data_IF_702074690686
#
_entry.id   IF_702074690686
#
_cell.length_a   1.000
_cell.length_b   1.000
_cell.length_c   1.000
_cell.angle_alpha   90.00
_cell.angle_beta   90.00
_cell.angle_gamma   90.00
#
_symmetry.space_group_name_H-M   'P 1'
#
loop_
_entity.id
_entity.type
_entity.pdbx_description
1 polymer ?
#
# COMPACT_ATOMS: atom_id res chain seq x y z
N UNK A 1 10.11 85.39 63.89
CA UNK A 1 10.59 84.75 64.56
C UNK A 1 11.46 83.80 63.91
N UNK A 2 12.74 83.55 63.58
CA UNK A 2 13.26 82.46 62.79
C UNK A 2 13.67 81.44 63.33
N UNK A 3 13.84 80.12 63.60
CA UNK A 3 14.43 79.13 64.26
C UNK A 3 14.26 77.65 63.45
N UNK A 4 15.27 77.27 62.51
CA UNK A 4 16.44 77.00 62.82
C UNK A 4 15.94 75.42 63.19
N UNK A 5 16.80 75.03 62.02
CA UNK A 5 16.92 73.04 62.60
C UNK A 5 18.01 72.81 62.85
N UNK A 6 18.17 72.29 63.62
CA UNK A 6 19.50 70.91 63.98
C UNK A 6 19.49 69.63 63.45
N UNK A 7 20.81 69.52 62.29
CA UNK A 7 21.46 68.33 62.41
C UNK A 7 21.43 67.28 62.16
N UNK A 8 21.44 66.86 60.77
CA UNK A 8 21.22 65.96 60.28
C UNK A 8 23.25 65.90 60.34
N UNK A 9 23.42 64.58 61.04
CA UNK A 9 24.28 64.40 61.30
C UNK A 9 25.16 62.59 61.98
N UNK A 10 23.39 61.85 62.25
CA UNK A 10 24.01 60.30 62.63
C UNK A 10 23.52 59.33 61.32
N UNK A 11 22.74 59.76 60.54
CA UNK A 11 22.10 58.82 59.74
C UNK A 11 23.04 58.53 58.90
N UNK A 12 24.11 59.01 58.41
CA UNK A 12 25.23 58.47 57.25
C UNK A 12 26.11 57.67 57.65
N UNK A 13 26.42 57.55 58.80
CA UNK A 13 27.60 56.79 60.08
C UNK A 13 27.35 54.80 59.48
N UNK A 14 25.35 54.84 59.64
CA UNK A 14 24.58 53.13 59.66
C UNK A 14 25.01 52.99 58.05
N UNK A 15 24.70 54.09 57.29
CA UNK A 15 24.43 53.62 55.74
C UNK A 15 25.94 53.28 55.11
N UNK A 16 26.68 53.90 55.49
CA UNK A 16 28.18 53.54 55.16
C UNK A 16 28.29 52.18 55.40
N UNK A 17 28.15 51.75 56.62
CA UNK A 17 28.97 50.46 57.15
C UNK A 17 28.35 49.11 56.41
N UNK A 18 26.74 49.23 56.40
CA UNK A 18 25.94 48.49 55.62
C UNK A 18 26.30 48.04 53.93
N UNK A 19 26.96 48.98 53.55
CA UNK A 19 27.52 49.04 52.09
C UNK A 19 28.75 48.85 51.96
N UNK A 20 29.34 49.70 52.51
CA UNK A 20 31.06 48.47 53.14
C UNK A 20 30.97 47.00 53.63
N UNK A 21 30.06 47.12 54.43
CA UNK A 21 29.97 45.20 54.89
C UNK A 21 29.25 44.56 53.47
N UNK A 22 28.56 44.75 52.74
CA UNK A 22 27.73 44.46 51.42
C UNK A 22 29.24 44.79 50.28
N UNK A 23 29.71 45.40 50.50
CA UNK A 23 30.90 45.60 49.09
C UNK A 23 32.53 44.71 49.51
N UNK A 24 32.38 44.31 50.83
CA UNK A 24 33.61 43.52 51.52
C UNK A 24 32.68 41.74 51.24
N UNK A 25 31.58 41.50 51.20
CA UNK A 25 31.32 40.49 50.76
C UNK A 25 31.47 40.15 49.40
N UNK A 26 31.29 40.88 48.75
CA UNK A 26 30.72 40.87 46.94
C UNK A 26 32.54 40.96 46.89
N UNK A 27 33.49 41.76 47.13
CA UNK A 27 34.59 41.60 46.69
C UNK A 27 35.60 40.21 47.60
N UNK A 28 35.16 40.16 48.67
CA UNK A 28 35.78 38.65 49.13
C UNK A 28 35.17 37.07 48.78
N UNK A 29 34.34 37.23 47.75
CA UNK A 29 33.81 36.17 46.98
C UNK A 29 34.49 36.36 45.56
N UNK A 30 35.26 36.79 45.20
CA UNK A 30 35.76 36.76 43.56
C UNK A 30 37.30 36.23 43.55
N UNK A 31 38.00 36.17 44.78
CA UNK A 31 38.94 35.08 44.55
C UNK A 31 39.20 34.01 45.49
N UNK A 32 39.01 33.21 45.25
CA UNK A 32 39.95 32.10 45.62
C UNK A 32 39.17 30.31 45.59
N UNK A 33 37.63 30.45 45.68
CA UNK A 33 37.12 28.99 45.25
C UNK A 33 37.23 28.27 44.36
N UNK A 34 37.95 27.16 44.09
CA UNK A 34 37.87 26.64 43.11
C UNK A 34 36.64 25.52 42.85
N UNK A 35 35.65 25.26 43.90
CA UNK A 35 34.78 24.51 44.27
C UNK A 35 33.65 24.81 44.79
N UNK A 36 32.67 24.47 44.56
CA UNK A 36 31.50 25.17 45.13
C UNK A 36 30.57 23.74 45.35
N UNK A 37 29.70 23.51 46.53
CA UNK A 37 28.52 22.50 47.21
C UNK A 37 27.28 22.55 46.00
N UNK A 38 27.08 21.53 46.00
CA UNK A 38 25.36 21.16 45.29
C UNK A 38 24.66 21.68 46.06
N UNK A 39 23.48 22.42 45.66
CA UNK A 39 22.18 22.37 46.88
C UNK A 39 21.50 20.78 46.72
N UNK A 40 21.62 20.14 45.38
CA UNK A 40 20.63 18.67 45.07
C UNK A 40 21.49 17.35 45.95
N UNK A 41 22.64 17.52 45.12
CA UNK A 41 23.59 16.48 45.89
C UNK A 41 24.61 16.35 46.39
N UNK A 42 24.62 17.53 46.93
CA UNK A 42 25.38 17.95 48.48
C UNK A 42 26.86 17.68 48.19
N UNK A 43 27.29 17.30 47.38
CA UNK A 43 28.93 17.39 46.90
C UNK A 43 29.64 18.64 46.50
N UNK A 44 30.84 18.31 47.17
CA UNK A 44 31.41 19.37 46.47
C UNK A 44 32.43 19.24 45.32
N UNK A 45 31.95 20.23 44.24
CA UNK A 45 32.53 19.86 43.14
C UNK A 45 33.03 21.52 42.16
N UNK A 46 34.24 20.97 41.46
CA UNK A 46 34.66 22.32 41.09
C UNK A 46 33.70 23.29 39.61
N UNK A 47 33.37 24.63 40.21
CA UNK A 47 33.11 25.36 39.52
C UNK A 47 32.17 25.14 38.11
N UNK A 48 33.35 24.38 36.95
CA UNK A 48 33.13 24.01 36.09
C UNK A 48 31.62 22.93 35.99
N UNK A 49 31.66 22.48 36.62
CA UNK A 49 30.32 21.71 36.97
C UNK A 49 29.01 22.11 37.13
N UNK A 50 29.23 23.23 36.91
CA UNK A 50 28.01 24.31 37.73
C UNK A 50 27.49 25.53 36.34
N UNK A 51 26.27 25.38 35.69
CA UNK A 51 25.93 26.60 34.65
C UNK A 51 25.36 27.90 35.38
N UNK A 52 25.41 28.33 34.41
CA UNK A 52 25.53 30.24 34.78
C UNK A 52 24.15 30.46 34.99
N UNK A 53 23.97 31.63 36.25
CA UNK A 53 22.53 31.72 36.87
C UNK A 53 23.13 33.45 37.37
N UNK A 54 22.69 34.48 36.24
CA UNK A 54 22.76 35.75 36.41
C UNK A 54 22.10 36.84 37.92
N UNK A 55 21.04 35.28 38.55
CA UNK A 55 20.73 35.84 39.80
C UNK A 55 21.40 35.42 40.79
N UNK A 56 22.26 34.91 41.27
CA UNK A 56 23.05 34.25 41.87
C UNK A 56 24.25 35.33 42.13
N UNK A 57 24.61 35.15 44.07
CA UNK A 57 25.92 36.48 44.32
C UNK A 57 27.06 35.70 43.26
N UNK A 58 27.19 34.58 42.92
CA UNK A 58 28.30 33.60 42.57
C UNK A 58 28.02 33.73 41.20
N UNK A 59 27.21 34.32 40.04
CA UNK A 59 27.08 34.00 39.29
C UNK A 59 26.77 32.60 38.57
N UNK A 60 26.81 31.73 39.28
CA UNK A 60 26.83 30.25 39.35
C UNK A 60 25.45 29.53 39.61
N UNK A 61 24.89 28.72 38.78
CA UNK A 61 23.45 27.76 39.89
C UNK A 61 23.83 27.04 40.87
N UNK A 62 22.81 26.85 41.55
CA UNK A 62 23.23 26.01 42.98
C UNK A 62 23.17 24.78 42.95
N UNK A 63 22.44 24.16 41.76
CA UNK A 63 22.58 22.68 41.30
C UNK A 63 23.87 22.27 40.34
N UNK A 64 24.09 21.15 40.41
CA UNK A 64 25.30 20.94 39.76
C UNK A 64 24.78 20.42 38.46
N UNK A 65 25.24 20.23 37.10
CA UNK A 65 25.18 20.07 35.74
C UNK A 65 24.28 18.25 35.87
N UNK A 66 24.83 17.31 36.24
CA UNK A 66 24.37 16.27 36.70
C UNK A 66 23.04 16.18 37.27
N UNK A 67 23.23 16.86 38.36
CA UNK A 67 21.62 16.77 39.03
C UNK A 67 20.36 17.57 38.45
N UNK A 68 20.91 18.86 37.12
CA UNK A 68 20.21 18.91 36.27
C UNK A 68 19.64 18.28 35.27
N UNK A 69 21.00 17.53 34.22
CA UNK A 69 20.50 16.54 33.48
C UNK A 69 19.76 15.47 33.84
N UNK A 70 19.78 14.61 35.45
CA UNK A 70 19.01 13.60 36.29
C UNK A 70 17.40 14.14 36.01
N UNK A 71 17.12 15.62 36.75
CA UNK A 71 15.99 16.20 36.56
C UNK A 71 15.36 17.15 35.36
N UNK A 72 16.04 16.83 34.22
CA UNK A 72 15.42 16.88 32.73
C UNK A 72 14.94 15.75 32.42
N UNK A 73 15.92 14.74 32.68
CA UNK A 73 15.55 12.89 32.18
C UNK A 73 14.42 12.72 32.68
N UNK A 74 13.91 12.89 34.22
CA UNK A 74 13.33 12.53 35.27
C UNK A 74 11.39 13.42 34.20
N UNK A 75 11.94 14.58 34.38
CA UNK A 75 10.84 15.40 33.34
C UNK A 75 10.48 14.70 32.29
N UNK A 76 11.84 14.58 31.43
CA UNK A 76 11.28 14.26 29.93
C UNK A 76 10.24 12.96 30.58
N UNK A 77 11.19 11.68 30.72
CA UNK A 77 9.85 10.15 31.14
C UNK A 77 8.78 10.51 31.59
N UNK A 78 8.19 11.32 32.60
CA UNK A 78 7.17 11.76 33.25
C UNK A 78 6.22 12.42 32.24
N UNK A 79 6.49 13.55 31.31
CA UNK A 79 6.02 14.33 30.28
C UNK A 79 5.19 13.44 29.33
N UNK A 80 6.38 12.02 28.64
CA UNK A 80 6.09 11.09 27.64
C UNK A 80 5.23 10.87 28.62
N UNK A 81 4.70 9.82 29.88
CA UNK A 81 4.31 9.05 30.13
C UNK A 81 2.47 9.77 30.82
N UNK A 82 2.70 11.02 30.51
CA UNK A 82 1.46 11.76 30.79
C UNK A 82 0.74 12.14 29.45
N UNK A 83 1.58 11.90 28.51
CA UNK A 83 1.15 12.08 27.03
C UNK A 83 0.27 10.81 26.71
N UNK A 84 0.76 9.72 27.02
CA UNK A 84 1.10 8.14 26.84
C UNK A 84 -0.24 7.96 27.45
N UNK A 85 -0.82 8.39 28.88
CA UNK A 85 -1.81 7.96 29.56
C UNK A 85 -3.01 8.76 28.91
N UNK A 86 -2.72 10.48 28.30
CA UNK A 86 -3.64 11.31 27.95
C UNK A 86 -3.99 10.71 26.55
N UNK A 87 -3.38 10.28 25.44
CA UNK A 87 -3.51 9.45 24.15
C UNK A 87 -4.35 8.21 25.05
N UNK A 88 -4.07 7.27 25.77
CA UNK A 88 -4.73 6.16 25.89
C UNK A 88 -6.00 6.42 26.36
N UNK A 89 -6.47 7.31 27.43
CA UNK A 89 -7.80 7.58 27.98
C UNK A 89 -8.50 7.76 26.82
N UNK A 90 -8.08 8.95 25.69
CA UNK A 90 -9.10 9.40 25.06
C UNK A 90 -8.75 9.03 23.46
N UNK A 91 -8.31 8.08 23.16
CA UNK A 91 -7.86 7.28 22.28
C UNK A 91 -8.90 7.75 21.05
N UNK A 92 -10.38 6.93 21.35
CA UNK A 92 -11.31 7.14 20.38
C UNK A 92 -12.02 8.23 20.42
N UNK A 93 -11.75 8.95 21.21
CA UNK A 93 -11.83 10.73 21.05
C UNK A 93 -11.25 11.60 20.04
N UNK A 94 -9.70 11.46 20.12
CA UNK A 94 -9.49 11.70 18.84
C UNK A 94 -9.16 10.96 17.87
N UNK A 95 -9.17 9.45 17.84
CA UNK A 95 -9.92 8.91 16.52
C UNK A 95 -11.11 9.49 16.16
N UNK A 96 -12.23 9.95 16.90
CA UNK A 96 -13.15 10.18 16.03
C UNK A 96 -13.34 11.39 15.78
N UNK A 97 -12.52 12.48 16.57
CA UNK A 97 -12.67 14.33 16.14
C UNK A 97 -11.55 13.57 15.14
N UNK A 98 -10.47 13.41 14.53
CA UNK A 98 -9.88 13.20 13.43
C UNK A 98 -10.43 12.48 12.23
N UNK A 99 -11.28 11.29 12.40
CA UNK A 99 -12.26 11.34 11.23
C UNK A 99 -13.29 11.84 10.69
N UNK A 100 -14.04 13.26 11.50
CA UNK A 100 -14.61 14.06 11.23
C UNK A 100 -14.10 14.93 10.67
N UNK A 101 -12.64 15.13 11.04
CA UNK A 101 -11.96 16.44 10.54
C UNK A 101 -11.79 16.28 9.31
N UNK A 102 -11.17 14.71 8.92
CA UNK A 102 -10.88 14.49 7.47
C UNK A 102 -11.99 14.25 6.34
N UNK A 103 -12.91 13.87 7.00
CA UNK A 103 -14.48 13.90 6.53
C UNK A 103 -14.79 15.35 5.55
N UNK A 104 -15.12 16.18 7.10
CA UNK A 104 -15.50 17.70 6.81
C UNK A 104 -14.59 18.70 6.02
N UNK A 105 -13.24 17.96 5.97
CA UNK A 105 -12.60 18.89 5.50
C UNK A 105 -11.62 18.29 4.21
N UNK A 106 -12.20 17.12 3.67
CA UNK A 106 -11.99 16.45 2.50
C UNK A 106 -11.31 17.12 1.39
N UNK A 107 -11.99 17.86 1.24
CA UNK A 107 -11.70 19.09 -0.81
C UNK A 107 -10.72 19.59 -0.24
N UNK A 108 -10.58 20.71 1.17
CA UNK A 108 -9.48 21.39 1.28
C UNK A 108 -8.42 20.83 1.29
N UNK A 109 -8.46 19.44 1.81
CA UNK A 109 -7.48 18.81 2.10
C UNK A 109 -6.55 18.07 0.99
N UNK A 110 -7.86 17.62 -0.57
CA UNK A 110 -7.48 17.01 -1.51
C UNK A 110 -6.69 18.43 -2.33
N UNK A 111 -7.21 19.75 -2.10
CA UNK A 111 -6.57 20.51 -3.07
C UNK A 111 -5.28 20.94 -2.65
N UNK A 112 -5.11 21.19 -0.80
CA UNK A 112 -3.55 21.54 -0.83
C UNK A 112 -2.96 20.27 -1.27
N UNK A 113 -3.35 19.32 -0.96
CA UNK A 113 -2.06 17.95 -1.61
C UNK A 113 -2.20 17.98 -3.46
N UNK A 114 -2.84 18.20 -3.81
CA UNK A 114 -2.83 18.61 -5.32
C UNK A 114 -1.94 19.67 -5.72
N UNK A 115 -2.06 21.04 -4.97
CA UNK A 115 -1.03 22.23 -5.03
C UNK A 115 0.13 21.73 -4.18
N UNK A 116 0.76 21.42 -3.76
CA UNK A 116 1.84 20.62 -3.13
C UNK A 116 2.53 19.64 -3.85
N UNK A 117 2.10 18.77 -4.44
CA UNK A 117 2.19 17.60 -5.57
C UNK A 117 2.91 18.77 -6.81
N UNK A 118 2.09 19.64 -7.21
CA UNK A 118 2.43 20.49 -8.18
C UNK A 118 3.39 21.17 -8.25
N UNK A 119 4.01 21.25 -7.21
CA UNK A 119 5.21 22.42 -6.99
C UNK A 119 6.36 21.86 -7.80
N UNK A 120 6.98 22.54 -8.72
CA UNK A 120 7.91 21.97 -9.35
C UNK A 120 9.24 21.03 -8.79
N UNK A 121 9.91 22.06 -8.02
CA UNK A 121 11.08 21.35 -6.76
C UNK A 121 10.02 19.33 -6.72
N UNK A 122 9.11 19.62 -6.04
CA UNK A 122 8.39 18.36 -5.57
C UNK A 122 8.22 16.92 -6.62
N UNK A 123 8.13 17.63 -7.67
CA UNK A 123 7.81 17.02 -8.84
C UNK A 123 9.16 16.11 -9.32
N UNK A 124 9.95 17.24 -9.42
CA UNK A 124 11.64 16.61 -9.61
C UNK A 124 12.18 15.74 -8.71
N UNK A 125 12.25 16.36 -7.22
CA UNK A 125 12.50 15.48 -6.63
C UNK A 125 11.80 13.82 -6.34
N UNK A 126 10.09 13.62 -7.18
CA UNK A 126 9.62 12.52 -6.87
C UNK A 126 10.54 11.61 -8.13
N UNK A 127 10.54 12.57 -9.60
CA UNK A 127 11.12 12.09 -10.26
C UNK A 127 12.74 11.43 -10.62
N UNK A 128 13.22 12.15 -9.40
CA UNK A 128 14.69 11.62 -9.00
C UNK A 128 14.85 10.73 -8.13
N UNK A 129 13.46 10.44 -7.23
CA UNK A 129 13.50 9.33 -6.12
C UNK A 129 12.97 8.11 -6.86
N UNK A 130 12.22 8.23 -7.99
CA UNK A 130 11.62 7.29 -8.71
C UNK A 130 12.66 6.33 -9.70
N UNK A 131 13.89 7.19 -10.35
CA UNK A 131 14.69 6.75 -10.69
C UNK A 131 15.70 5.78 -9.69
N UNK A 132 15.86 6.35 -8.81
CA UNK A 132 16.50 5.25 -8.05
C UNK A 132 16.28 4.50 -7.41
N UNK A 133 14.76 4.56 -7.07
CA UNK A 133 13.87 3.20 -6.88
C UNK A 133 13.51 2.17 -8.21
N UNK A 134 13.85 2.33 -8.91
CA UNK A 134 13.28 2.01 -10.09
C UNK A 134 14.02 0.45 -10.10
N UNK A 135 15.74 0.23 -9.84
CA UNK A 135 15.90 -1.13 -9.26
C UNK A 135 15.87 -1.80 -8.73
N UNK A 136 15.24 -0.98 -7.80
CA UNK A 136 14.86 -2.19 -6.43
C UNK A 136 13.59 -2.61 -6.76
N UNK A 137 12.28 -1.40 -7.43
CA UNK A 137 11.13 -1.88 -7.57
C UNK A 137 11.19 -2.94 -8.76
N UNK A 138 12.29 -3.14 -9.86
CA UNK A 138 12.41 -4.06 -10.67
C UNK A 138 13.14 -5.13 -10.32
N UNK A 139 13.53 -5.84 -8.87
CA UNK A 139 14.08 -6.55 -8.17
C UNK A 139 12.95 -7.26 -6.96
N UNK A 140 12.00 -6.19 -6.60
CA UNK A 140 10.90 -6.61 -5.68
C UNK A 140 9.99 -7.23 -6.85
N UNK A 141 9.63 -6.80 -7.88
CA UNK A 141 8.63 -7.91 -8.81
C UNK A 141 9.19 -9.09 -9.19
N UNK A 142 10.67 -9.04 -9.98
CA UNK A 142 11.47 -10.53 -10.19
C UNK A 142 10.97 -11.74 -8.80
N UNK A 143 11.25 -10.84 -7.97
CA UNK A 143 11.37 -12.00 -6.58
C UNK A 143 9.44 -12.50 -6.36
N UNK A 144 8.73 -10.99 -6.21
CA UNK A 144 6.81 -11.20 -5.93
C UNK A 144 6.76 -12.33 -7.12
N UNK A 145 6.90 -12.05 -8.40
CA UNK A 145 7.01 -13.43 -9.77
C UNK A 145 6.97 -14.62 -8.87
N UNK A 146 8.42 -15.18 -8.39
CA UNK A 146 8.76 -16.61 -7.94
C UNK A 146 8.24 -16.96 -6.65
N UNK A 147 7.60 -15.58 -5.78
CA UNK A 147 7.29 -15.88 -4.18
C UNK A 147 5.75 -16.27 -4.16
N UNK A 148 5.28 -15.36 -5.24
CA UNK A 148 3.62 -15.18 -5.03
C UNK A 148 3.24 -15.46 -6.39
N UNK A 149 2.48 -16.34 -6.26
CA UNK A 149 1.89 -16.64 -7.62
C UNK A 149 0.57 -16.37 -7.99
N UNK A 150 -0.45 -15.92 -6.97
CA UNK A 150 -1.54 -15.01 -7.66
C UNK A 150 -1.20 -14.26 -8.35
N UNK A 151 0.05 -13.36 -7.49
CA UNK A 151 0.79 -12.09 -8.34
C UNK A 151 1.19 -12.37 -9.82
N UNK A 152 1.81 -13.54 -9.89
CA UNK A 152 2.47 -13.84 -11.41
C UNK A 152 1.25 -14.93 -12.19
N UNK A 153 0.15 -15.00 -11.69
CA UNK A 153 -1.09 -15.65 -12.65
C UNK A 153 -1.70 -14.12 -12.99
N UNK A 154 -1.99 -13.53 -12.14
CA UNK A 154 -2.59 -12.08 -12.54
C UNK A 154 -1.86 -11.41 -13.10
N UNK A 155 -1.13 -10.97 -13.32
CA UNK A 155 0.59 -10.24 -13.81
C UNK A 155 0.23 -11.09 -15.43
N UNK A 156 0.28 -11.97 -15.53
CA UNK A 156 0.42 -12.40 -17.25
C UNK A 156 -1.06 -12.59 -17.43
N UNK A 157 -2.00 -12.92 -17.19
CA UNK A 157 -3.47 -12.79 -17.41
C UNK A 157 -4.17 -10.68 -17.78
N UNK A 158 -3.71 -9.95 -16.74
CA UNK A 158 -3.83 -8.45 -17.22
C UNK A 158 -2.91 -7.79 -17.85
N UNK A 159 -2.05 -8.21 -18.43
CA UNK A 159 -0.44 -7.86 -19.21
C UNK A 159 -1.62 -8.37 -20.45
N UNK A 160 -1.95 -8.97 -21.11
CA UNK A 160 -2.80 -9.29 -22.41
C UNK A 160 -4.03 -8.52 -21.88
N UNK A 161 -4.90 -8.65 -20.98
CA UNK A 161 -5.98 -7.98 -20.93
C UNK A 161 -5.53 -6.60 -21.40
N UNK A 162 -4.65 -5.83 -20.82
CA UNK A 162 -4.38 -4.58 -20.93
C UNK A 162 -3.98 -4.61 -22.43
N UNK A 163 -2.80 -5.24 -23.25
CA UNK A 163 -2.40 -5.38 -24.79
C UNK A 163 -3.39 -5.36 -25.70
N UNK A 164 -4.79 -6.11 -25.45
CA UNK A 164 -5.86 -5.86 -26.30
C UNK A 164 -6.98 -4.87 -26.19
N UNK A 165 -7.32 -4.35 -24.69
CA UNK A 165 -7.82 -3.64 -24.51
C UNK A 165 -7.37 -2.05 -24.35
N UNK A 166 -6.24 -2.15 -25.08
CA UNK A 166 -5.82 -0.72 -24.80
C UNK A 166 -6.77 0.44 -25.24
N UNK A 167 -6.98 1.37 -24.23
CA UNK A 167 -7.97 2.71 -24.33
C UNK A 167 -9.12 2.30 -23.40
N UNK A 168 -9.40 1.18 -23.23
CA UNK A 168 -11.18 0.84 -22.68
C UNK A 168 -10.52 0.46 -21.30
N UNK A 169 -11.57 1.64 -20.88
CA UNK A 169 -11.69 1.25 -18.85
C UNK A 169 -12.27 -0.06 -18.33
N UNK A 170 -11.47 -1.39 -18.10
CA UNK A 170 -12.00 -2.56 -18.00
C UNK A 170 -11.26 -2.50 -16.52
N UNK A 171 -12.22 -3.75 -15.84
CA UNK A 171 -11.56 -4.49 -14.99
C UNK A 171 -11.00 -6.18 -15.07
N UNK A 172 -9.98 -5.88 -14.51
CA UNK A 172 -9.11 -7.12 -15.26
C UNK A 172 -10.06 -8.85 -14.21
N UNK A 173 -10.84 -8.34 -13.45
CA UNK A 173 -11.25 -9.46 -12.40
C UNK A 173 -12.38 -9.72 -13.07
N UNK A 174 -13.18 -8.51 -13.55
CA UNK A 174 -14.49 -8.06 -14.44
C UNK A 174 -14.48 -9.54 -15.33
N UNK A 175 -13.65 -9.38 -15.89
CA UNK A 175 -13.42 -10.00 -17.36
C UNK A 175 -13.22 -11.42 -17.08
N UNK A 176 -12.45 -11.35 -16.46
CA UNK A 176 -11.57 -13.20 -15.92
C UNK A 176 -13.05 -13.97 -15.61
N UNK A 177 -14.21 -13.24 -14.84
CA UNK A 177 -14.64 -13.57 -13.89
C UNK A 177 -14.81 -14.65 -12.91
N UNK A 178 -14.02 -14.33 -12.34
CA UNK A 178 -13.47 -15.48 -11.38
C UNK A 178 -12.14 -15.04 -10.41
N UNK A 179 -12.14 -15.05 -8.89
CA UNK A 179 -10.87 -14.56 -8.33
C UNK A 179 -9.54 -15.24 -8.89
N UNK A 180 -8.27 -14.89 -8.40
CA UNK A 180 -7.52 -15.68 -8.91
C UNK A 180 -6.79 -16.65 -8.14
N UNK A 181 -7.40 -16.67 -7.29
CA UNK A 181 -7.25 -18.22 -6.62
C UNK A 181 -8.17 -19.50 -7.23
N UNK A 182 -9.33 -19.07 -7.54
CA UNK A 182 -10.59 -19.74 -8.22
C UNK A 182 -9.46 -20.38 -9.68
N UNK A 183 -8.99 -19.54 -9.88
CA UNK A 183 -8.37 -19.43 -11.48
C UNK A 183 -7.06 -20.62 -11.24
N UNK A 184 -6.36 -20.16 -10.30
CA UNK A 184 -5.40 -20.92 -9.84
C UNK A 184 -5.91 -22.73 -9.84
N UNK A 185 -6.89 -22.58 -9.01
CA UNK A 185 -7.36 -24.17 -9.06
C UNK A 185 -7.96 -24.76 -10.01
N UNK A 186 -8.56 -23.60 -10.96
CA UNK A 186 -9.15 -24.23 -12.63
C UNK A 186 -7.92 -24.22 -13.33
N UNK A 187 -6.62 -24.06 -13.62
CA UNK A 187 -5.48 -24.35 -13.98
C UNK A 187 -5.05 -25.73 -13.59
N UNK A 188 -4.56 -25.73 -11.98
CA UNK A 188 -4.02 -27.11 -11.79
C UNK A 188 -5.13 -28.36 -11.58
N UNK A 189 -6.35 -28.07 -11.88
CA UNK A 189 -7.57 -29.55 -12.38
C UNK A 189 -7.08 -29.48 -13.52
N UNK A 190 -6.35 -28.85 -14.64
CA UNK A 190 -6.44 -29.30 -16.27
C UNK A 190 -4.76 -29.23 -16.68
N UNK A 191 -3.73 -29.66 -15.33
CA UNK A 191 -2.75 -30.00 -15.54
C UNK A 191 -2.24 -31.07 -15.89
N UNK A 192 -1.20 -31.77 -16.53
CA UNK A 192 -0.82 -32.80 -16.75
C UNK A 192 0.19 -33.31 -15.72
N UNK A 193 0.78 -34.61 -15.57
CA UNK A 193 2.01 -34.96 -14.91
C UNK A 193 3.06 -33.92 -14.69
N UNK A 194 3.23 -33.53 -15.96
CA UNK A 194 4.46 -33.08 -16.24
C UNK A 194 4.65 -31.63 -15.70
N UNK A 195 3.19 -30.85 -15.36
CA UNK A 195 2.97 -29.61 -15.51
C UNK A 195 3.01 -29.15 -13.47
N UNK A 196 4.08 -28.21 -13.37
CA UNK A 196 3.31 -27.51 -11.92
C UNK A 196 3.81 -25.80 -12.12
N UNK A 197 3.94 -25.12 -11.18
CA UNK A 197 3.78 -23.96 -10.86
C UNK A 197 5.34 -23.37 -11.00
N UNK A 198 6.15 -24.35 -10.84
CA UNK A 198 7.72 -23.95 -11.20
C UNK A 198 7.99 -23.80 -12.65
N UNK A 199 7.31 -24.97 -13.45
CA UNK A 199 7.84 -24.70 -14.79
C UNK A 199 6.93 -23.96 -15.83
N UNK A 200 6.09 -22.90 -15.13
CA UNK A 200 5.17 -22.03 -15.57
C UNK A 200 6.13 -20.64 -16.52
N UNK A 201 6.01 -20.63 -18.18
CA UNK A 201 6.32 -20.33 -18.60
C UNK A 201 7.69 -20.66 -19.17
N UNK A 202 8.03 -21.88 -18.97
CA UNK A 202 9.04 -22.41 -19.33
C UNK A 202 8.26 -24.03 -20.20
N UNK A 203 7.98 -24.68 -19.23
CA UNK A 203 7.35 -25.74 -20.21
C UNK A 203 5.73 -25.20 -20.66
N UNK A 204 5.07 -24.87 -19.54
CA UNK A 204 3.87 -24.71 -19.94
C UNK A 204 3.42 -22.99 -20.07
N UNK A 205 2.28 -22.65 -20.33
CA UNK A 205 1.76 -21.36 -20.63
C UNK A 205 0.58 -21.26 -20.33
N UNK A 206 -0.54 -20.19 -20.50
CA UNK A 206 -1.79 -19.86 -19.79
C UNK A 206 -2.42 -19.89 -21.25
N UNK A 207 -2.80 -20.25 -21.86
CA UNK A 207 -3.27 -20.24 -23.48
C UNK A 207 -5.05 -20.04 -23.37
N UNK A 208 -5.46 -19.75 -24.74
CA UNK A 208 -7.34 -19.41 -25.14
C UNK A 208 -7.55 -19.93 -25.83
N UNK A 209 -8.57 -21.02 -25.53
CA UNK A 209 -8.85 -21.88 -26.12
C UNK A 209 -9.88 -21.53 -27.20
N UNK A 210 -10.32 -20.41 -27.15
CA UNK A 210 -10.86 -19.51 -28.45
C UNK A 210 -9.67 -18.52 -28.68
N UNK A 211 -8.97 -18.47 -29.78
CA UNK A 211 -8.17 -17.66 -30.43
C UNK A 211 -8.63 -16.36 -30.38
N UNK A 212 -7.55 -15.59 -29.31
CA UNK A 212 -7.72 -13.62 -29.13
C UNK A 212 -8.24 -12.98 -30.90
N UNK A 213 -7.18 -13.83 -31.64
CA UNK A 213 -7.35 -13.14 -32.84
C UNK A 213 -8.67 -13.23 -33.63
N UNK A 214 -9.68 -14.44 -33.11
CA UNK A 214 -11.28 -14.51 -33.75
C UNK A 214 -11.89 -13.51 -32.92
N UNK A 215 -11.50 -12.58 -31.90
CA UNK A 215 -13.06 -11.92 -31.58
C UNK A 215 -12.48 -10.13 -31.58
N UNK A 216 -13.99 -9.78 -32.27
CA UNK A 216 -14.15 -8.46 -32.21
C UNK A 216 -14.05 -7.59 -30.98
N UNK A 217 -12.81 -7.16 -30.10
CA UNK A 217 -13.24 -6.15 -29.34
C UNK A 217 -13.71 -4.92 -29.07
N UNK A 218 -14.29 -4.37 -30.36
CA UNK A 218 -15.40 -3.44 -30.39
C UNK A 218 -16.46 -3.75 -29.32
N UNK A 219 -17.18 -4.97 -29.37
CA UNK A 219 -17.99 -5.47 -28.89
C UNK A 219 -17.66 -6.49 -27.55
N UNK A 220 -18.73 -5.69 -26.04
CA UNK A 220 -18.39 -6.12 -24.98
C UNK A 220 -18.70 -7.49 -24.47
N UNK A 221 -19.63 -8.25 -25.58
CA UNK A 221 -19.77 -10.15 -25.18
C UNK A 221 -18.32 -10.35 -25.42
N UNK A 222 -17.87 -10.06 -27.07
CA UNK A 222 -16.48 -10.65 -27.00
C UNK A 222 -14.97 -10.40 -26.44
N UNK A 223 -15.17 -9.49 -25.78
CA UNK A 223 -14.52 -9.01 -24.45
C UNK A 223 -14.23 -9.75 -23.21
N UNK A 224 -15.73 -10.28 -22.80
CA UNK A 224 -16.18 -11.12 -21.76
C UNK A 224 -15.94 -12.57 -22.12
N UNK A 225 -16.43 -13.30 -23.44
CA UNK A 225 -15.83 -14.86 -23.52
C UNK A 225 -14.73 -14.96 -23.88
N UNK A 226 -13.55 -13.61 -24.07
CA UNK A 226 -12.51 -13.94 -24.58
C UNK A 226 -11.63 -14.38 -23.45
N UNK A 227 -11.46 -13.67 -22.35
CA UNK A 227 -11.00 -13.50 -21.51
C UNK A 227 -11.23 -14.40 -20.26
N UNK A 228 -12.76 -14.99 -20.24
CA UNK A 228 -13.50 -15.07 -19.54
C UNK A 228 -12.23 -16.62 -18.53
N UNK A 229 -12.51 -16.77 -17.22
CA UNK A 229 -11.83 -18.43 -16.85
C UNK A 229 -12.01 -19.28 -17.71
N UNK A 230 -12.86 -19.75 -18.23
CA UNK A 230 -13.72 -20.94 -19.03
C UNK A 230 -12.93 -21.08 -20.68
N UNK A 231 -12.33 -19.87 -20.77
CA UNK A 231 -11.33 -19.90 -22.40
C UNK A 231 -10.42 -20.05 -21.81
N UNK A 232 -10.25 -19.68 -20.66
CA UNK A 232 -8.30 -20.08 -20.26
C UNK A 232 -7.91 -21.92 -20.15
N UNK A 233 -6.90 -22.30 -20.50
CA UNK A 233 -6.40 -23.55 -20.45
C UNK A 233 -4.66 -23.44 -20.25
N UNK A 234 -4.10 -24.25 -19.18
CA UNK A 234 -2.48 -24.78 -19.12
C UNK A 234 -3.06 -25.72 -20.85
N UNK A 235 -0.94 -25.14 -21.53
CA UNK A 235 -0.75 -25.85 -22.57
C UNK A 235 0.19 -25.46 -22.69
N UNK A 236 1.28 -26.72 -23.42
CA UNK A 236 2.97 -27.22 -23.10
C UNK A 236 3.10 -25.69 -24.17
N UNK A 237 4.36 -24.83 -24.26
CA UNK A 237 4.91 -23.58 -24.72
C UNK A 237 5.31 -24.20 -26.08
N UNK A 238 5.51 -25.71 -26.70
CA UNK A 238 5.33 -26.28 -27.70
C UNK A 238 3.98 -26.39 -28.51
N UNK A 239 2.41 -26.90 -27.94
CA UNK A 239 1.27 -27.14 -28.65
C UNK A 239 1.35 -25.56 -28.86
N UNK A 240 1.46 -24.21 -27.48
CA UNK A 240 0.72 -23.20 -27.71
C UNK A 240 1.58 -22.74 -28.94
N UNK A 241 2.85 -23.03 -29.22
CA UNK A 241 2.72 -21.65 -30.65
C UNK A 241 2.66 -23.00 -32.02
N UNK A 242 2.63 -24.33 -31.84
CA UNK A 242 2.05 -24.77 -33.31
C UNK A 242 0.70 -24.45 -33.42
N UNK A 243 -0.40 -24.22 -32.25
CA UNK A 243 -1.59 -23.71 -32.17
C UNK A 243 -1.68 -22.44 -32.82
N UNK A 244 -0.90 -21.36 -32.25
CA UNK A 244 -1.18 -20.21 -33.07
C UNK A 244 -2.44 -19.83 -32.65
N UNK A 245 -3.15 -18.95 -33.58
CA UNK A 245 -4.13 -18.43 -33.69
C UNK A 245 -5.29 -19.10 -33.88
N UNK A 246 -5.12 -20.80 -34.52
CA UNK A 246 -6.16 -21.95 -35.06
C UNK A 246 -7.24 -21.92 -33.91
N UNK A 247 -8.73 -21.81 -34.05
CA UNK A 247 -9.68 -22.68 -33.84
C UNK A 247 -9.61 -24.62 -33.85
N UNK A 248 -9.20 -24.66 -32.46
CA UNK A 248 -9.30 -26.47 -32.75
C UNK A 248 -10.45 -26.82 -31.43
N UNK A 249 -11.49 -27.23 -32.14
CA UNK A 249 -12.50 -27.33 -31.89
C UNK A 249 -12.70 -28.76 -30.71
N UNK A 250 -12.06 -29.77 -31.03
CA UNK A 250 -11.37 -30.82 -30.06
C UNK A 250 -11.04 -30.39 -28.56
N UNK A 251 -10.16 -29.25 -29.00
CA UNK A 251 -10.02 -28.07 -27.60
C UNK A 251 -11.26 -27.43 -26.96
N UNK A 252 -12.29 -27.34 -27.82
CA UNK A 252 -13.09 -26.18 -26.93
C UNK A 252 -14.52 -27.53 -26.72
N UNK A 253 -14.54 -28.14 -27.23
CA UNK A 253 -15.33 -29.30 -26.86
C UNK A 253 -15.27 -30.26 -25.50
N UNK A 254 -13.56 -30.66 -25.29
CA UNK A 254 -13.19 -30.96 -24.03
C UNK A 254 -12.80 -30.29 -22.91
N UNK A 255 -12.89 -28.65 -23.04
CA UNK A 255 -13.08 -27.54 -22.65
C UNK A 255 -14.92 -27.75 -22.11
N UNK A 256 -15.99 -28.08 -22.36
CA UNK A 256 -16.88 -28.36 -21.71
C UNK A 256 -17.08 -29.12 -21.04
N UNK A 257 -16.70 -30.11 -20.87
CA UNK A 257 -16.57 -31.22 -20.04
C UNK A 257 -15.58 -31.10 -19.28
N UNK A 258 -14.59 -30.56 -19.30
CA UNK A 258 -13.62 -30.22 -18.23
C UNK A 258 -14.52 -28.92 -17.09
N UNK A 259 -14.94 -27.94 -17.90
CA UNK A 259 -15.75 -27.03 -16.64
C UNK A 259 -16.51 -27.56 -16.28
N UNK A 260 -17.96 -28.60 -16.90
CA UNK A 260 -18.63 -29.53 -16.08
C UNK A 260 -17.78 -30.24 -14.30
N UNK A 261 -17.11 -31.08 -15.07
CA UNK A 261 -16.03 -31.44 -14.36
C UNK A 261 -15.91 -30.54 -12.86
N UNK A 262 -15.37 -29.90 -13.47
CA UNK A 262 -14.37 -29.09 -11.87
C UNK A 262 -15.68 -28.31 -11.37
N UNK A 263 -16.33 -27.93 -11.90
CA UNK A 263 -18.22 -27.78 -11.10
C UNK A 263 -18.70 -28.35 -10.16
N UNK A 264 -18.59 -30.00 -11.08
CA UNK A 264 -18.80 -31.39 -10.07
C UNK A 264 -17.94 -31.09 -8.31
N UNK A 265 -16.26 -31.24 -9.14
CA UNK A 265 -15.51 -31.50 -8.29
C UNK A 265 -15.61 -30.37 -6.98
N UNK A 266 -15.58 -29.45 -7.23
CA UNK A 266 -15.99 -28.18 -6.53
C UNK A 266 -17.69 -27.94 -5.76
N UNK A 267 -18.52 -28.58 -5.94
CA UNK A 267 -19.90 -28.60 -5.79
C UNK A 267 -20.25 -27.24 -6.06
N UNK A 268 -19.47 -26.67 -6.95
CA UNK A 268 -19.81 -25.20 -7.31
C UNK A 268 -20.83 -25.46 -8.63
N UNK A 269 -21.15 -24.24 -9.21
CA UNK A 269 -21.62 -24.21 -10.77
C UNK A 269 -21.32 -22.77 -11.81
N UNK A 270 -20.80 -22.13 -11.65
CA UNK A 270 -19.96 -21.56 -11.72
C UNK A 270 -19.62 -21.68 -13.22
N UNK A 271 -19.64 -20.56 -14.46
CA UNK A 271 -19.38 -20.05 -15.45
C UNK A 271 -20.35 -21.14 -17.09
N UNK A 272 -21.09 -21.70 -16.56
CA UNK A 272 -22.39 -22.42 -17.34
C UNK A 272 -22.87 -21.12 -18.36
N UNK A 273 -23.14 -19.76 -17.65
CA UNK A 273 -23.35 -18.70 -18.84
C UNK A 273 -22.52 -18.60 -19.72
N UNK A 274 -20.96 -17.93 -19.47
CA UNK A 274 -20.14 -18.06 -19.93
C UNK A 274 -19.10 -19.10 -21.53
N UNK A 275 -20.32 -20.32 -21.12
CA UNK A 275 -19.93 -21.83 -22.20
C UNK A 275 -20.69 -21.40 -22.70
N UNK A 276 -22.11 -21.56 -22.73
CA UNK A 276 -22.98 -20.83 -23.40
C UNK A 276 -23.25 -20.08 -24.46
N UNK A 277 -22.35 -18.41 -23.77
CA UNK A 277 -22.34 -17.57 -24.49
C UNK A 277 -21.40 -17.96 -25.41
N UNK A 278 -19.81 -18.58 -24.89
CA UNK A 278 -19.16 -19.04 -26.01
C UNK A 278 -19.50 -19.86 -27.40
N UNK A 279 -20.60 -20.59 -26.98
CA UNK A 279 -21.29 -22.08 -28.35
C UNK A 279 -21.63 -20.67 -29.13
N UNK A 280 -22.32 -19.83 -28.41
CA UNK A 280 -23.51 -19.36 -29.33
C UNK A 280 -22.22 -18.65 -30.36
N UNK A 281 -21.40 -17.43 -29.61
CA UNK A 281 -20.29 -16.98 -30.41
C UNK A 281 -19.57 -18.03 -31.53
N UNK A 282 -19.43 -18.61 -30.88
CA UNK A 282 -18.71 -19.96 -32.18
C UNK A 282 -19.74 -20.24 -32.96
N UNK A 283 -20.69 -20.41 -33.07
CA UNK A 283 -21.85 -20.65 -33.92
C UNK A 283 -22.13 -19.71 -35.34
N UNK A 284 -22.08 -18.26 -34.67
CA UNK A 284 -22.06 -17.31 -35.48
C UNK A 284 -20.40 -16.98 -36.14
N UNK A 285 -19.71 -17.46 -35.82
CA UNK A 285 -18.38 -17.19 -36.11
C UNK A 285 -17.90 -18.21 -37.56
N UNK A 286 -18.15 -19.75 -37.00
CA UNK A 286 -18.26 -20.56 -38.23
C UNK A 286 -19.18 -20.73 -39.08
N UNK A 287 -20.09 -19.96 -38.90
CA UNK A 287 -21.70 -19.75 -39.92
C UNK A 287 -21.98 -21.22 -39.99
N UNK A 288 -22.42 -21.74 -38.87
CA UNK A 288 -23.07 -23.16 -38.96
C UNK A 288 -24.49 -22.65 -38.75
N UNK A 289 -24.94 -22.46 -39.20
CA UNK A 289 -26.14 -22.11 -39.48
C UNK A 289 -26.37 -21.26 -40.76
N UNK A 290 -26.22 -21.14 -41.65
CA UNK A 290 -26.75 -21.54 -43.22
C UNK A 290 -27.77 -22.65 -43.48
N UNK A 291 -28.23 -23.30 -42.43
CA UNK A 291 -29.20 -24.42 -42.59
C UNK A 291 -30.51 -23.17 -43.00
N UNK A 292 -31.41 -24.00 -43.84
CA UNK A 292 -32.36 -22.65 -43.70
C UNK A 292 -32.95 -22.54 -42.66
N UNK A 293 -33.33 -21.89 -42.57
CA UNK A 293 -34.89 -21.41 -41.04
C UNK A 293 -35.41 -22.64 -41.00
N UNK A 294 -36.21 -22.99 -40.26
CA UNK A 294 -37.16 -24.14 -40.03
C UNK A 294 -38.36 -23.58 -40.93
N UNK A 295 -38.36 -22.57 -41.37
CA UNK A 295 -39.66 -22.25 -41.95
C UNK A 295 -39.45 -23.04 -43.42
N UNK A 296 -38.23 -23.34 -44.49
CA UNK A 296 -37.96 -23.82 -46.07
C UNK A 296 -37.31 -25.28 -45.84
N UNK A 297 -38.22 -25.88 -45.29
CA UNK A 297 -38.13 -27.31 -45.83
C UNK A 297 -39.39 -27.38 -46.70
N UNK A 298 -38.71 -27.47 -48.52
CA UNK A 298 -39.21 -27.77 -49.46
C UNK A 298 -39.72 -29.23 -49.39
N UNK A 299 -40.46 -29.61 -49.59
CA UNK A 299 -41.15 -31.53 -49.29
C UNK A 299 -40.26 -32.18 -49.96
N UNK A 300 -38.85 -32.08 -50.17
CA UNK A 300 -38.16 -33.43 -50.89
C UNK A 300 -36.51 -33.20 -50.31
N UNK A 301 -36.24 -33.72 -49.42
CA UNK A 301 -35.15 -34.62 -49.58
C UNK A 301 -35.43 -35.96 -48.47
N UNK A 302 -35.04 -36.82 -48.51
CA UNK A 302 -34.89 -38.16 -48.05
C UNK A 302 -33.95 -38.26 -46.68
N UNK A 303 -34.36 -38.34 -45.18
CA UNK A 303 -33.85 -38.47 -44.55
C UNK A 303 -32.63 -39.46 -44.33
N UNK A 304 -31.43 -39.32 -43.92
CA UNK A 304 -30.41 -40.55 -43.87
C UNK A 304 -30.78 -40.51 -42.26
N UNK A 305 -31.30 -41.32 -41.89
CA UNK A 305 -31.14 -41.75 -40.48
C UNK A 305 -29.70 -41.94 -39.97
N UNK A 306 -29.03 -40.83 -38.88
CA UNK A 306 -28.51 -41.04 -37.75
C UNK A 306 -29.02 -41.38 -36.08
N UNK A 307 -29.18 -42.64 -35.87
CA UNK A 307 -30.14 -43.07 -34.99
C UNK A 307 -28.75 -42.15 -33.60
N UNK A 308 -29.89 -41.39 -32.81
CA UNK A 308 -29.13 -41.46 -31.37
C UNK A 308 -29.32 -42.33 -30.36
N UNK A 309 -28.28 -43.28 -29.82
CA UNK A 309 -28.29 -43.72 -29.23
C UNK A 309 -29.50 -43.31 -27.83
N UNK A 310 -30.57 -44.54 -27.63
CA UNK A 310 -31.19 -44.12 -26.42
C UNK A 310 -30.94 -44.58 -25.25
N UNK A 311 -31.09 -43.31 -24.16
CA UNK A 311 -31.34 -43.74 -22.80
C UNK A 311 -31.83 -45.09 -22.52
#
# INVERSE_FOLDING_TARGET
>A
MVATYPNCGKFLKTYKKYFLEKEYKISSAISGRMNKTCCKCKNEKSIQCYGNLKSSPDGLRYDCNDCRKEYRNKIKVHIKEKNRSYYESKKDEILEKNKKYRIDNNASICEQRKEYRNREEIKNHIKQKQKEYLSIRKLNIQVRRKTDIHFQISEIVRSKVHKMLKNKKTSYTNLIGCDVNFLKHWLEFRFTPEMNWNNLGSLWQIDHILPINGFDFSKENDMKICFHWTNLQPLTALENRQKSDKLLLHHYYNNIVNVTRFNKFRREYLGYQAVNESLQWLRLELRYGKNPSYEVVSNNTTEIDNPQPSL
#
